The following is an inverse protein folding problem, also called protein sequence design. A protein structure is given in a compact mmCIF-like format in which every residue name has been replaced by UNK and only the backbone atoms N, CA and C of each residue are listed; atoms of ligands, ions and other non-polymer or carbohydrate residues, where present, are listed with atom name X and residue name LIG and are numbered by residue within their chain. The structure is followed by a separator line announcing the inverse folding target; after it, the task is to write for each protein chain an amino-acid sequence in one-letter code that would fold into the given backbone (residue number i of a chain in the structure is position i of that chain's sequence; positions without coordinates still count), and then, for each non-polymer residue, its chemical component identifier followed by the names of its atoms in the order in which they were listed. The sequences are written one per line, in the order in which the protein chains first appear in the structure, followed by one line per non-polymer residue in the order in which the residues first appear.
data_IF_110867941613
#
_entry.id   IF_110867941613
#
_cell.length_a   1.000
_cell.length_b   1.000
_cell.length_c   1.000
_cell.angle_alpha   90.00
_cell.angle_beta   90.00
_cell.angle_gamma   90.00
#
_symmetry.space_group_name_H-M   'P 1'
#
loop_
_entity.id
_entity.type
_entity.pdbx_description
1 polymer ?
#
# COMPACT_ATOMS: atom_id res chain seq x y z
N UNK A 1 10.34 -2.72 19.69
CA UNK A 1 9.99 -2.10 18.67
C UNK A 1 8.32 -1.85 18.51
N UNK A 2 8.34 -0.65 17.71
CA UNK A 2 7.22 -0.04 17.83
C UNK A 2 6.17 0.08 16.86
N UNK A 3 4.83 -0.27 16.85
CA UNK A 3 4.44 -0.70 15.55
C UNK A 3 3.36 0.45 14.77
N UNK A 4 2.93 1.14 15.58
CA UNK A 4 2.58 2.62 15.25
C UNK A 4 2.49 3.51 16.61
N UNK A 5 2.19 4.91 16.23
CA UNK A 5 2.09 6.10 17.04
C UNK A 5 0.96 7.03 16.95
N UNK A 6 -0.03 6.60 18.18
CA UNK A 6 -1.30 7.70 17.89
C UNK A 6 -1.53 8.46 18.94
N UNK A 7 -2.18 9.90 18.27
CA UNK A 7 -2.41 10.96 19.10
C UNK A 7 -2.55 11.65 18.59
N UNK A 8 -2.67 13.59 19.00
CA UNK A 8 -2.87 14.65 18.51
C UNK A 8 -1.14 14.92 17.68
N UNK A 9 -1.26 15.56 16.24
CA UNK A 9 0.13 15.79 15.49
C UNK A 9 -0.19 17.32 15.84
N UNK A 10 1.41 17.42 17.21
CA UNK A 10 1.74 18.78 17.26
C UNK A 10 2.58 19.53 16.69
N UNK A 11 3.24 18.91 15.71
CA UNK A 11 4.33 19.91 14.89
C UNK A 11 3.98 18.61 12.87
N UNK A 12 3.64 19.69 12.34
CA UNK A 12 3.82 19.04 10.67
C UNK A 12 4.45 20.31 9.76
N UNK A 13 5.75 19.50 10.00
CA UNK A 13 6.68 20.58 8.93
C UNK A 13 6.81 19.51 7.78
N UNK A 14 7.24 20.04 6.25
CA UNK A 14 8.31 19.26 5.28
C UNK A 14 8.61 17.81 5.94
N UNK A 15 8.27 16.51 5.35
CA UNK A 15 8.97 15.29 5.62
C UNK A 15 9.47 15.14 7.36
N UNK A 16 8.36 15.74 8.00
CA UNK A 16 8.37 15.75 9.46
C UNK A 16 6.82 15.56 9.88
N UNK A 17 6.83 14.72 10.82
CA UNK A 17 5.31 15.42 11.77
C UNK A 17 5.67 14.72 13.01
N UNK A 18 5.34 15.10 14.27
CA UNK A 18 5.41 14.75 15.67
C UNK A 18 4.00 14.45 16.14
N UNK A 19 3.96 13.24 16.89
CA UNK A 19 2.69 12.60 16.86
C UNK A 19 3.25 12.78 18.58
N UNK A 20 1.96 13.53 19.49
CA UNK A 20 2.02 13.14 21.06
C UNK A 20 1.21 11.84 21.03
N UNK A 21 1.52 11.25 22.27
CA UNK A 21 1.27 9.86 22.57
C UNK A 21 1.34 10.05 24.44
N UNK A 22 0.37 10.75 24.92
CA UNK A 22 0.37 11.16 26.36
C UNK A 22 2.02 11.79 26.64
N UNK A 23 2.20 13.15 26.64
CA UNK A 23 3.44 13.67 26.62
C UNK A 23 4.37 13.22 25.97
N UNK A 24 4.75 12.16 25.31
CA UNK A 24 6.13 11.94 24.44
C UNK A 24 5.80 12.70 23.00
N UNK A 25 6.41 13.12 22.91
CA UNK A 25 6.53 13.52 20.91
C UNK A 25 7.31 12.48 20.28
N UNK A 26 6.83 12.20 19.41
CA UNK A 26 7.54 10.96 18.88
C UNK A 26 7.33 11.67 17.34
N UNK A 27 8.54 11.89 17.07
CA UNK A 27 8.89 12.56 15.64
C UNK A 27 9.25 11.52 14.50
N UNK A 28 7.99 12.09 13.27
CA UNK A 28 8.21 10.73 12.24
C UNK A 28 8.73 11.60 11.21
N UNK A 29 9.69 10.88 10.30
CA UNK A 29 10.01 11.44 9.24
C UNK A 29 8.63 10.71 8.15
N UNK A 30 8.28 11.20 7.69
CA UNK A 30 7.07 11.26 6.59
C UNK A 30 7.08 11.71 5.10
N UNK A 31 6.15 11.21 4.26
CA UNK A 31 6.25 11.58 2.96
C UNK A 31 5.29 12.94 2.84
N UNK A 32 5.45 13.24 1.32
CA UNK A 32 4.52 14.17 0.70
C UNK A 32 2.86 13.47 1.15
N UNK A 33 2.96 12.23 0.75
CA UNK A 33 1.65 11.76 0.69
C UNK A 33 1.03 11.77 2.22
N UNK A 34 1.69 11.01 2.65
CA UNK A 34 1.17 10.79 4.36
C UNK A 34 0.96 12.42 5.01
N UNK A 35 1.98 13.75 4.72
CA UNK A 35 1.62 14.95 4.81
C UNK A 35 0.25 15.03 4.52
N UNK A 36 0.00 14.56 3.45
CA UNK A 36 -1.43 15.50 3.04
C UNK A 36 -2.36 15.05 3.43
N UNK A 37 -2.57 14.05 4.05
CA UNK A 37 -3.54 13.03 5.39
C UNK A 37 -3.73 13.47 6.51
N UNK A 38 -2.42 14.51 7.16
CA UNK A 38 -2.31 14.96 8.50
C UNK A 38 -3.32 16.44 8.80
N UNK A 39 -3.64 16.49 9.71
CA UNK A 39 -3.96 17.80 9.97
C UNK A 39 -3.25 18.89 11.33
N UNK A 40 -2.79 19.82 11.51
CA UNK A 40 -2.11 20.26 13.06
C UNK A 40 -2.83 20.32 13.91
N UNK A 41 -3.02 19.76 14.99
CA UNK A 41 -3.60 19.83 16.19
C UNK A 41 -4.99 18.42 15.86
N UNK A 42 -4.75 17.43 15.02
CA UNK A 42 -6.31 16.39 15.13
C UNK A 42 -5.32 15.13 15.41
N UNK A 43 -6.31 14.50 16.00
CA UNK A 43 -5.67 12.92 16.17
C UNK A 43 -5.51 12.50 15.21
N UNK A 44 -4.15 11.74 14.71
CA UNK A 44 -3.90 10.91 14.14
C UNK A 44 -2.82 9.64 14.28
N UNK A 45 -3.01 8.76 13.75
CA UNK A 45 -2.59 6.91 13.33
C UNK A 45 -1.46 7.14 12.32
N UNK A 46 -0.12 6.80 12.97
CA UNK A 46 0.97 6.71 11.98
C UNK A 46 1.34 5.25 12.48
N UNK A 47 1.56 4.18 11.19
CA UNK A 47 2.36 2.81 11.14
C UNK A 47 3.46 3.49 10.97
N UNK A 48 4.79 2.71 11.81
CA UNK A 48 6.16 3.35 12.14
C UNK A 48 7.10 2.02 11.65
N UNK A 49 8.03 2.69 11.09
CA UNK A 49 9.04 1.73 11.09
C UNK A 49 10.16 2.17 11.52
N UNK A 50 11.25 1.51 12.24
CA UNK A 50 12.27 2.06 13.14
C UNK A 50 13.58 1.54 12.02
N UNK A 51 14.42 2.65 11.87
CA UNK A 51 15.78 2.42 11.53
C UNK A 51 16.68 3.07 12.55
N UNK A 52 17.50 2.31 13.18
CA UNK A 52 18.51 2.08 14.54
C UNK A 52 19.87 1.99 14.08
N UNK A 53 20.67 2.77 13.98
CA UNK A 53 21.94 2.96 13.95
C UNK A 53 22.76 2.93 14.95
N UNK A 54 24.20 2.79 14.70
CA UNK A 54 25.11 2.99 16.14
C UNK A 54 25.08 4.66 16.26
N UNK A 55 24.83 5.71 15.49
CA UNK A 55 24.96 7.20 15.84
C UNK A 55 23.42 7.87 15.39
N UNK A 56 22.31 6.80 15.03
CA UNK A 56 21.59 7.51 14.49
C UNK A 56 20.14 6.58 14.89
N UNK A 57 18.79 7.13 15.86
CA UNK A 57 17.37 6.35 15.84
C UNK A 57 16.59 7.06 15.00
N UNK A 58 16.25 7.28 13.43
CA UNK A 58 14.86 7.56 13.06
C UNK A 58 13.53 6.85 12.96
N UNK A 59 12.62 7.28 12.96
CA UNK A 59 10.92 6.70 12.57
C UNK A 59 10.39 7.40 11.77
N UNK A 60 10.08 6.62 11.09
CA UNK A 60 9.30 6.30 9.62
C UNK A 60 8.19 6.46 9.75
N UNK A 61 7.06 7.41 9.65
CA UNK A 61 5.71 7.71 10.14
C UNK A 61 4.48 7.26 8.36
N UNK A 62 4.00 6.36 8.44
CA UNK A 62 2.96 6.21 7.35
C UNK A 62 1.69 6.23 7.66
N UNK A 63 0.60 6.54 7.11
CA UNK A 63 -0.81 7.00 7.37
C UNK A 63 -1.67 5.71 6.60
N UNK A 64 -0.68 4.83 5.95
CA UNK A 64 -1.27 3.13 5.62
C UNK A 64 0.05 2.28 5.84
N UNK A 65 -0.90 1.16 6.31
CA UNK A 65 -0.04 -0.16 5.84
C UNK A 65 0.68 -0.26 4.57
N UNK A 66 -0.19 -0.05 3.66
CA UNK A 66 0.13 -0.62 2.17
C UNK A 66 1.70 0.81 1.85
N UNK A 67 1.39 2.01 2.54
CA UNK A 67 2.34 2.55 1.91
C UNK A 67 3.69 2.08 3.27
N UNK A 68 3.52 1.91 4.42
CA UNK A 68 4.92 1.61 5.21
C UNK A 68 5.30 0.20 4.43
N UNK A 69 4.43 -0.84 3.99
CA UNK A 69 4.90 -2.17 3.39
C UNK A 69 5.44 -2.23 1.34
N UNK A 70 5.39 -0.29 0.67
CA UNK A 70 5.59 -0.05 -0.05
C UNK A 70 7.81 0.63 0.08
N UNK A 71 7.44 1.06 1.51
CA UNK A 71 8.39 1.33 2.23
C UNK A 71 9.70 0.46 2.26
N UNK A 72 8.93 -0.89 2.98
CA UNK A 72 9.97 -1.78 3.36
C UNK A 72 10.04 -2.59 2.06
N UNK A 73 9.40 -2.63 1.02
CA UNK A 73 10.14 -3.71 -0.06
C UNK A 73 10.81 -2.86 -1.13
N UNK A 74 10.65 -1.09 -0.63
CA UNK A 74 12.33 -0.47 -1.39
C UNK A 74 12.94 -0.38 -0.46
N UNK A 75 13.60 -0.12 1.00
CA UNK A 75 14.54 -0.56 1.54
C UNK A 75 15.38 -1.85 1.70
N UNK A 76 14.55 -2.87 1.46
CA UNK A 76 15.33 -3.95 1.10
C UNK A 76 15.66 -3.98 -0.29
N UNK A 77 15.34 -3.28 -1.24
CA UNK A 77 16.23 -3.45 -2.86
C UNK A 77 18.07 -2.78 -2.19
N UNK A 78 18.79 -3.50 -2.70
CA UNK A 78 19.97 -3.19 -2.83
C UNK A 78 20.50 -1.72 -3.65
N UNK A 79 20.88 -0.36 -2.32
CA UNK A 79 21.54 0.70 -3.07
C UNK A 79 19.97 1.55 -3.13
N UNK A 80 18.47 0.77 -2.75
CA UNK A 80 17.73 2.09 -2.43
C UNK A 80 17.76 2.51 -0.26
N UNK A 81 18.07 3.58 0.08
CA UNK A 81 18.33 3.99 1.33
C UNK A 81 16.82 4.56 1.42
N UNK A 82 16.54 4.94 3.01
CA UNK A 82 15.31 5.38 3.61
C UNK A 82 15.17 6.53 2.81
N UNK A 83 16.06 7.51 2.91
CA UNK A 83 15.59 8.62 2.13
C UNK A 83 15.22 8.64 0.66
N UNK A 84 15.52 7.78 -0.29
CA UNK A 84 15.32 7.24 -1.53
C UNK A 84 14.03 7.07 -1.48
N UNK A 85 13.78 5.97 -0.78
CA UNK A 85 12.29 5.09 -0.33
C UNK A 85 11.02 5.91 -0.18
N UNK A 86 11.61 7.40 0.55
CA UNK A 86 10.63 8.19 1.29
C UNK A 86 10.28 8.79 -0.07
N UNK A 87 11.83 9.21 -0.96
CA UNK A 87 11.46 10.27 -2.77
C UNK A 87 10.71 9.70 -3.19
N UNK A 88 10.72 8.34 -3.44
CA UNK A 88 9.95 7.67 -4.82
C UNK A 88 8.21 7.75 -4.15
N UNK A 89 7.87 6.95 -2.96
CA UNK A 89 6.31 7.44 -2.37
C UNK A 89 6.12 8.48 -2.26
N UNK A 90 6.58 9.83 -2.18
CA UNK A 90 6.00 11.12 -1.83
C UNK A 90 6.01 11.50 -3.80
N UNK A 91 6.38 11.08 -5.19
CA UNK A 91 6.02 11.53 -6.08
C UNK A 91 4.52 10.96 -6.11
N UNK A 92 3.94 9.90 -5.55
CA UNK A 92 2.69 9.97 -6.39
C UNK A 92 2.22 8.65 -5.01
N UNK A 93 2.57 8.17 -4.00
CA UNK A 93 1.95 7.55 -2.91
C UNK A 93 2.31 6.03 -3.02
N UNK A 94 1.98 5.19 -2.55
CA UNK A 94 1.56 3.18 -2.32
C UNK A 94 1.46 3.15 -3.92
N UNK A 95 -0.06 3.53 -4.85
CA UNK A 95 -0.87 2.92 -5.80
C UNK A 95 0.27 3.54 -7.01
N UNK A 96 0.36 4.44 -7.25
CA UNK A 96 1.50 5.11 -8.23
C UNK A 96 2.55 4.23 -8.23
N UNK A 97 3.41 3.65 -7.16
CA UNK A 97 4.81 2.89 -7.04
C UNK A 97 4.49 1.71 -7.20
N UNK A 98 3.02 0.88 -7.05
CA UNK A 98 2.75 0.00 -7.72
C UNK A 98 2.63 -0.20 -8.90
N UNK A 99 1.94 0.84 -9.06
CA UNK A 99 1.49 1.00 -11.17
C UNK A 99 3.12 0.86 -11.50
N UNK A 100 3.84 1.76 -11.10
CA UNK A 100 5.31 1.92 -12.01
C UNK A 100 5.79 0.83 -12.20
N UNK A 101 6.20 -0.41 -11.07
CA UNK A 101 6.61 -1.31 -10.67
C UNK A 101 6.01 -2.15 -11.64
N UNK A 102 5.03 -2.41 -11.81
CA UNK A 102 4.14 -3.18 -12.78
C UNK A 102 4.38 -3.05 -14.19
N UNK A 103 3.81 -1.99 -14.39
CA UNK A 103 4.18 -1.10 -15.96
C UNK A 103 5.96 -1.21 -16.45
N UNK A 104 6.57 -1.03 -15.64
CA UNK A 104 8.39 -0.88 -15.63
C UNK A 104 8.64 0.21 -16.24
N UNK A 105 7.64 1.37 -15.42
CA UNK A 105 7.61 2.49 -15.82
C UNK A 105 9.27 3.22 -15.10
N UNK A 106 10.40 3.23 -15.85
CA UNK A 106 12.19 4.04 -15.10
C UNK A 106 11.34 4.99 -15.09
N UNK A 107 10.83 5.79 -15.55
CA UNK A 107 11.01 7.58 -15.79
C UNK A 107 10.44 7.64 -14.14
N UNK A 108 9.21 7.57 -13.85
CA UNK A 108 8.64 7.88 -12.81
C UNK A 108 9.93 7.55 -11.35
N UNK A 109 10.11 6.50 -11.49
CA UNK A 109 11.24 5.81 -10.64
C UNK A 109 12.11 7.09 -10.37
N UNK A 110 12.88 7.26 -11.63
CA UNK A 110 14.18 8.51 -11.46
C UNK A 110 13.59 9.67 -11.46
N UNK A 111 12.54 10.00 -11.30
CA UNK A 111 12.01 11.35 -10.81
C UNK A 111 12.14 11.66 -9.25
N UNK A 112 12.49 10.50 -8.66
CA UNK A 112 12.85 10.40 -7.20
C UNK A 112 14.53 10.93 -7.29
N UNK A 113 14.43 11.41 -6.07
CA UNK A 113 16.07 11.88 -5.70
C UNK A 113 16.79 10.91 -5.11
N UNK A 114 18.47 10.54 -5.72
CA UNK A 114 18.92 9.46 -5.60
C UNK A 114 18.81 8.60 -6.04
N UNK A 115 17.90 8.48 -7.16
CA UNK A 115 17.56 6.74 -7.72
C UNK A 115 17.71 7.23 -9.23
N UNK A 116 18.64 6.69 -9.68
CA UNK A 116 19.30 6.51 -10.80
C UNK A 116 18.91 5.43 -11.75
N UNK A 117 18.97 4.94 -13.22
CA UNK A 117 18.29 4.58 -13.83
C UNK A 117 18.70 2.82 -13.43
N UNK A 118 20.06 2.49 -13.28
CA UNK A 118 20.54 1.19 -12.88
C UNK A 118 19.50 1.40 -11.55
N UNK A 119 19.52 1.52 -10.51
CA UNK A 119 18.62 1.43 -9.28
C UNK A 119 17.21 0.99 -10.07
N UNK A 120 16.41 2.41 -10.94
CA UNK A 120 15.00 2.25 -11.45
C UNK A 120 15.32 0.71 -11.46
N UNK A 121 15.62 -0.09 -12.55
CA UNK A 121 15.66 -1.11 -13.52
C UNK A 121 15.57 -2.30 -12.02
N UNK A 122 16.36 -2.06 -11.39
CA UNK A 122 16.99 -2.88 -10.51
C UNK A 122 15.57 -3.56 -8.78
N UNK A 123 14.72 -2.30 -9.04
CA UNK A 123 13.37 -2.12 -8.24
C UNK A 123 12.32 -2.73 -8.81
N UNK A 124 12.73 -2.71 -9.86
CA UNK A 124 11.46 -3.07 -10.84
C UNK A 124 11.58 -4.57 -11.05
N UNK A 125 12.86 -5.12 -11.22
CA UNK A 125 12.91 -6.49 -11.32
C UNK A 125 13.19 -7.26 -10.45
N UNK A 126 13.22 -6.96 -8.98
CA UNK A 126 13.40 -6.94 -7.67
C UNK A 126 11.79 -7.21 -7.00
N UNK A 127 11.06 -6.25 -7.65
CA UNK A 127 9.50 -5.92 -6.89
C UNK A 127 8.74 -6.24 -7.49
N UNK A 128 9.01 -6.59 -8.62
CA UNK A 128 7.61 -6.75 -9.79
C UNK A 128 7.06 -8.33 -9.80
N UNK A 129 7.89 -9.40 -8.84
CA UNK A 129 7.10 -10.66 -8.71
C UNK A 129 6.77 -10.54 -7.53
N UNK A 130 7.71 -9.82 -6.36
CA UNK A 130 7.04 -9.82 -4.73
C UNK A 130 6.07 -8.72 -4.78
N UNK A 131 5.22 -7.91 -6.09
CA UNK A 131 4.32 -7.49 -5.69
C UNK A 131 3.16 -8.13 -6.96
N UNK A 132 3.23 -8.87 -7.85
CA UNK A 132 2.34 -9.58 -8.58
C UNK A 132 2.16 -11.04 -7.82
N UNK A 133 3.29 -11.52 -7.18
CA UNK A 133 2.88 -12.88 -6.83
C UNK A 133 2.30 -12.86 -5.22
N UNK A 134 2.51 -11.66 -4.66
CA UNK A 134 1.50 -11.71 -3.21
C UNK A 134 0.20 -11.85 -3.65
N UNK A 135 -0.36 -11.99 -2.81
CA UNK A 135 -1.78 -12.06 -2.58
C UNK A 135 -1.83 -10.66 -1.92
N UNK A 136 -1.13 -9.13 -2.50
CA UNK A 136 -2.06 -8.36 -2.03
C UNK A 136 -3.34 -7.92 -2.31
N UNK A 137 -3.89 -7.98 -1.55
CA UNK A 137 -4.95 -7.16 -1.44
C UNK A 137 -5.09 -5.85 -1.52
N UNK A 138 -4.23 -5.11 -2.19
CA UNK A 138 -4.26 -3.85 -2.61
C UNK A 138 -5.67 -3.82 -2.19
N UNK A 139 -6.11 -3.07 -1.13
CA UNK A 139 -7.51 -1.93 -0.33
C UNK A 139 -7.46 -0.88 -1.29
N UNK A 140 -8.08 -0.86 -2.90
CA UNK A 140 -8.01 0.08 -3.23
C UNK A 140 -8.57 1.25 -2.71
N UNK A 141 -9.21 0.85 -1.84
CA UNK A 141 -10.34 1.57 -0.97
C UNK A 141 -9.76 3.55 -0.15
N UNK A 142 -8.92 3.92 -0.44
CA UNK A 142 -8.22 4.87 0.02
C UNK A 142 -8.35 6.03 -1.31
N UNK A 143 -10.04 6.42 -1.19
CA UNK A 143 -10.10 7.71 -1.38
C UNK A 143 -10.93 8.51 -0.20
N UNK A 144 -10.91 9.63 -0.51
CA UNK A 144 -10.81 10.79 0.42
C UNK A 144 -12.70 10.22 1.15
N UNK A 145 -12.67 9.97 2.37
CA UNK A 145 -13.97 10.09 3.49
C UNK A 145 -15.44 9.59 2.77
N UNK A 146 -15.20 8.51 2.13
CA UNK A 146 -17.06 7.60 2.24
C UNK A 146 -16.78 6.55 3.20
N UNK A 147 -18.03 6.70 3.81
CA UNK A 147 -18.32 5.64 5.00
C UNK A 147 -17.71 4.45 5.04
N UNK A 148 -17.69 3.37 6.17
CA UNK A 148 -17.68 2.26 6.29
C UNK A 148 -17.63 1.02 5.34
N UNK A 149 -17.08 1.02 4.18
CA UNK A 149 -17.04 -0.20 3.46
C UNK A 149 -16.95 -1.26 4.25
N UNK A 150 -17.95 -2.21 4.31
CA UNK A 150 -18.29 -3.54 4.99
C UNK A 150 -17.29 -4.49 4.77
N UNK A 151 -16.34 -4.98 5.41
CA UNK A 151 -15.72 -6.24 4.93
C UNK A 151 -16.56 -6.97 4.64
N UNK A 152 -16.39 -7.38 2.53
CA UNK A 152 -17.07 -8.41 2.37
C UNK A 152 -17.61 -8.28 1.57
N UNK A 153 -17.55 -7.33 0.31
CA UNK A 153 -18.45 -7.39 -1.13
C UNK A 153 -18.35 -9.12 -1.39
N UNK A 154 -19.66 -9.68 -1.43
CA UNK A 154 -20.16 -11.02 -1.99
C UNK A 154 -19.15 -11.23 -2.92
N UNK A 155 -18.91 -10.35 -4.14
CA UNK A 155 -17.78 -10.74 -5.10
C UNK A 155 -16.84 -10.76 -4.33
N UNK A 156 -15.85 -9.97 -3.44
CA UNK A 156 -15.01 -10.17 -3.23
C UNK A 156 -14.43 -11.50 -2.41
N UNK A 157 -15.75 -12.28 -1.72
CA UNK A 157 -15.55 -13.36 -0.88
C UNK A 157 -15.36 -14.72 -1.92
N UNK A 158 -16.38 -14.19 -2.86
CA UNK A 158 -17.11 -15.02 -3.78
C UNK A 158 -15.84 -15.48 -5.00
N UNK A 159 -14.63 -13.91 -5.09
CA UNK A 159 -13.36 -14.33 -6.07
C UNK A 159 -12.31 -15.39 -5.42
N UNK A 160 -12.58 -15.14 -4.19
CA UNK A 160 -11.14 -15.73 -3.11
C UNK A 160 -11.34 -17.19 -3.02
N UNK A 161 -12.73 -17.09 -2.63
CA UNK A 161 -13.46 -18.86 -3.09
C UNK A 161 -12.95 -19.39 -4.32
N UNK A 162 -13.50 -19.15 -5.39
CA UNK A 162 -12.80 -19.31 -6.60
C UNK A 162 -11.41 -19.64 -7.15
N UNK A 163 -10.78 -18.42 -6.36
CA UNK A 163 -8.80 -19.12 -6.37
C UNK A 163 -8.50 -19.97 -5.54
N UNK A 164 -9.11 -20.08 -4.95
CA UNK A 164 -9.16 -21.43 -3.80
C UNK A 164 -9.47 -22.54 -4.53
N UNK A 165 -10.03 -22.51 -5.09
CA UNK A 165 -10.72 -23.69 -5.99
C UNK A 165 -9.79 -23.94 -7.39
N UNK A 166 -8.89 -22.90 -7.69
CA UNK A 166 -7.96 -23.55 -8.62
C UNK A 166 -8.15 -22.80 -9.84
N UNK A 167 -9.54 -22.05 -9.87
CA UNK A 167 -9.55 -20.92 -10.88
C UNK A 167 -8.75 -19.81 -11.29
N UNK A 168 -8.36 -19.42 -12.56
CA UNK A 168 -7.57 -18.38 -13.07
C UNK A 168 -8.53 -17.13 -12.71
N UNK A 169 -8.08 -15.97 -12.54
CA UNK A 169 -8.58 -14.31 -12.29
C UNK A 169 -8.80 -13.90 -13.68
N UNK A 170 -9.04 -14.64 -14.65
CA UNK A 170 -9.29 -14.28 -16.04
C UNK A 170 -10.38 -14.90 -16.23
N UNK A 171 -10.76 -15.97 -15.72
CA UNK A 171 -12.27 -17.30 -15.98
C UNK A 171 -12.88 -16.78 -14.96
N UNK A 172 -12.46 -16.70 -13.64
CA UNK A 172 -13.65 -15.47 -12.53
C UNK A 172 -14.03 -14.34 -12.76
N UNK A 173 -13.35 -13.65 -13.35
CA UNK A 173 -13.73 -12.29 -14.49
C UNK A 173 -14.64 -12.09 -15.22
N UNK A 174 -14.70 -13.20 -16.21
CA UNK A 174 -15.68 -13.55 -17.36
C UNK A 174 -16.74 -14.04 -16.28
N UNK A 175 -16.64 -15.07 -15.74
CA UNK A 175 -17.95 -16.03 -15.47
C UNK A 175 -18.64 -15.25 -14.51
N UNK A 176 -18.13 -13.86 -13.54
CA UNK A 176 -18.96 -12.93 -12.76
C UNK A 176 -19.35 -11.82 -13.85
N UNK A 177 -19.21 -11.85 -14.56
CA UNK A 177 -19.48 -10.82 -15.85
C UNK A 177 -21.01 -10.90 -15.72
N UNK A 178 -21.54 -9.86 -15.27
CA UNK A 178 -23.39 -9.64 -15.71
C UNK A 178 -23.90 -10.25 -14.01
N UNK A 179 -23.39 -10.86 -13.62
CA UNK A 179 -23.75 -11.18 -11.65
C UNK A 179 -24.62 -10.07 -11.60
N UNK A 180 -25.94 -9.98 -10.68
CA UNK A 180 -26.18 -8.86 -9.67
C UNK A 180 -25.38 -8.45 -8.83
N UNK A 181 -24.79 -7.41 -8.20
CA UNK A 181 -23.94 -7.09 -7.29
C UNK A 181 -24.53 -7.38 -5.59
N UNK A 182 -25.69 -7.25 -6.43
CA UNK A 182 -26.62 -7.42 -4.58
C UNK A 182 -26.98 -9.16 -4.64
N UNK A 183 -26.14 -10.28 -5.41
CA UNK A 183 -26.11 -11.08 -4.96
C UNK A 183 -25.46 -12.07 -3.65
N UNK A 184 -25.89 -13.07 -2.88
CA UNK A 184 -25.14 -13.38 -2.24
C UNK A 184 -23.85 -13.84 -2.20
N UNK A 185 -22.58 -14.04 -0.97
CA UNK A 185 -21.47 -15.07 -1.88
C UNK A 185 -21.75 -16.36 -2.12
N UNK A 186 -22.58 -16.92 -1.65
CA UNK A 186 -23.22 -18.30 -2.33
C UNK A 186 -23.69 -18.48 -3.86
N UNK A 187 -24.07 -17.59 -4.22
CA UNK A 187 -24.68 -17.40 -5.42
C UNK A 187 -24.20 -17.07 -6.26
N UNK A 188 -23.13 -16.02 -6.02
CA UNK A 188 -22.27 -15.69 -6.93
C UNK A 188 -21.06 -16.62 -6.95
N UNK A 189 -20.71 -17.68 -6.38
CA UNK A 189 -19.84 -19.22 -6.48
C UNK A 189 -20.66 -19.77 -7.15
N UNK A 190 -21.79 -19.90 -7.05
CA UNK A 190 -22.36 -20.87 -7.94
C UNK A 190 -23.19 -20.55 -9.49
N UNK A 191 -23.43 -18.85 -9.52
CA UNK A 191 -23.73 -18.64 -10.65
C UNK A 191 -22.53 -18.80 -11.90
N UNK A 192 -20.84 -18.34 -11.06
CA UNK A 192 -19.48 -18.42 -11.50
C UNK A 192 -19.42 -19.73 -12.06
N UNK A 193 -19.59 -21.08 -11.27
CA UNK A 193 -19.42 -22.33 -11.55
C UNK A 193 -20.02 -22.80 -12.61
N UNK A 194 -21.08 -22.71 -12.48
CA UNK A 194 -22.23 -23.05 -13.57
C UNK A 194 -21.89 -22.09 -14.96
N UNK A 195 -21.60 -21.08 -14.93
CA UNK A 195 -20.91 -20.31 -16.27
C UNK A 195 -19.47 -20.74 -17.09
N UNK A 196 -18.83 -21.43 -16.03
CA UNK A 196 -17.39 -22.22 -16.39
C UNK A 196 -17.70 -23.50 -16.70
N UNK A 197 -18.70 -24.50 -16.27
CA UNK A 197 -19.06 -25.55 -16.59
C UNK A 197 -19.51 -25.83 -18.09
N UNK A 198 -20.17 -24.71 -18.32
CA UNK A 198 -21.02 -25.23 -19.61
C UNK A 198 -20.11 -24.38 -20.51
N UNK A 199 -18.93 -24.61 -19.99
CA UNK A 199 -17.99 -24.90 -21.90
C UNK A 199 -17.27 -25.88 -21.88
#
# INVERSE_FOLDING_TARGET
MLYYVSGPVTVLEPGLAVIDCGGVGYGCRITTYTAAQLKLNTPAKLYVTESIKEDAYDIYGFSTREEQRCYELLTAVNGVGPKAALSILSSGGPQNFTLAVMTGDEKMLTAAQGIGKKIAQRIILELKDKIGGSNMELDFSGGPAAAPVQKGSSVGLATAALQELGYSPAEISLALKGADPNMTTEDLIRHALRAMVMK
#
